data_IF_986491715567
#
_entry.id   IF_986491715567
#
_cell.length_a   1.000
_cell.length_b   1.000
_cell.length_c   1.000
_cell.angle_alpha   90.00
_cell.angle_beta   90.00
_cell.angle_gamma   90.00
#
_symmetry.space_group_name_H-M   'P 1'
#
loop_
_entity.id
_entity.type
_entity.pdbx_description
1 polymer ?
#
# COMPACT_ATOMS: atom_id res chain seq x y z
N UNK A 1 -22.91 7.30 -1.43
CA UNK A 1 -21.23 6.58 -1.53
C UNK A 1 -20.48 8.04 -2.16
N UNK A 2 -19.57 8.49 -2.14
CA UNK A 2 -18.57 9.18 -3.21
C UNK A 2 -17.69 8.48 -3.67
N UNK A 3 -17.26 9.30 -4.88
CA UNK A 3 -16.84 8.28 -5.66
C UNK A 3 -15.44 7.81 -5.66
N UNK A 4 -14.99 8.25 -4.52
CA UNK A 4 -13.64 7.63 -3.72
C UNK A 4 -13.83 6.36 -2.92
N UNK A 5 -15.08 6.52 -2.44
CA UNK A 5 -15.06 5.36 -1.67
C UNK A 5 -15.50 4.32 -2.35
N UNK A 6 -16.53 4.50 -3.70
CA UNK A 6 -16.40 3.57 -4.88
C UNK A 6 -15.27 2.57 -5.27
N UNK A 7 -14.11 3.80 -5.82
CA UNK A 7 -13.19 3.35 -6.47
C UNK A 7 -12.50 2.86 -5.03
N UNK A 8 -12.38 2.44 -3.66
CA UNK A 8 -11.27 1.82 -2.90
C UNK A 8 -12.61 0.50 -2.73
N UNK A 9 -13.89 0.53 -2.82
CA UNK A 9 -14.53 -0.77 -3.20
C UNK A 9 -13.83 -1.79 -4.21
N UNK A 10 -13.81 -0.96 -4.84
CA UNK A 10 -13.55 -2.03 -6.20
C UNK A 10 -12.03 -2.24 -5.95
N UNK A 11 -11.15 -1.36 -5.54
CA UNK A 11 -9.62 -1.94 -5.74
C UNK A 11 -9.88 -3.19 -4.11
N UNK A 12 -10.26 -3.34 -3.11
CA UNK A 12 -10.43 -4.28 -2.27
C UNK A 12 -11.00 -5.29 -3.09
N UNK A 13 -12.01 -5.45 -3.89
CA UNK A 13 -12.78 -6.96 -4.66
C UNK A 13 -11.16 -6.58 -5.92
N UNK A 14 -10.75 -6.26 -5.96
CA UNK A 14 -9.59 -6.61 -7.55
C UNK A 14 -9.86 -6.20 -8.48
N UNK A 15 -10.93 -5.51 -8.79
CA UNK A 15 -12.04 -5.07 -9.87
C UNK A 15 -11.42 -3.48 -10.27
N UNK A 16 -10.08 -3.42 -11.13
CA UNK A 16 -9.45 -2.33 -11.45
C UNK A 16 -9.83 -2.09 -12.76
N UNK A 17 -10.87 -2.57 -13.05
CA UNK A 17 -11.39 -2.08 -14.38
C UNK A 17 -12.43 -1.00 -14.20
N UNK A 18 -13.27 -1.38 -13.27
CA UNK A 18 -14.57 -0.60 -12.46
C UNK A 18 -13.39 0.72 -11.82
N UNK A 19 -12.58 0.37 -11.02
CA UNK A 19 -11.97 1.69 -10.28
C UNK A 19 -11.37 2.78 -11.30
N UNK A 20 -10.60 2.01 -12.96
CA UNK A 20 -10.27 2.94 -14.06
C UNK A 20 -11.43 3.89 -14.29
N UNK A 21 -12.66 3.22 -14.48
CA UNK A 21 -13.52 4.22 -15.17
C UNK A 21 -14.33 4.87 -14.73
N UNK A 22 -13.81 4.98 -13.19
CA UNK A 22 -14.69 6.30 -12.21
C UNK A 22 -14.27 7.64 -12.71
N UNK A 23 -12.56 7.23 -12.96
CA UNK A 23 -11.60 8.46 -13.53
C UNK A 23 -11.84 8.75 -14.68
N UNK A 24 -12.21 7.92 -15.37
CA UNK A 24 -12.27 8.28 -17.07
C UNK A 24 -12.81 9.64 -17.69
N UNK A 25 -12.06 10.35 -17.77
CA UNK A 25 -12.74 11.86 -18.40
C UNK A 25 -11.66 12.75 -17.03
N UNK A 26 -11.49 12.43 -16.19
CA UNK A 26 -10.64 13.36 -15.18
C UNK A 26 -8.96 14.17 -15.81
N UNK A 27 -9.42 14.98 -16.10
CA UNK A 27 -7.54 16.09 -16.51
C UNK A 27 -6.96 16.24 -15.26
N UNK A 28 -7.38 15.87 -14.19
CA UNK A 28 -6.78 16.24 -13.19
C UNK A 28 -5.01 15.40 -13.42
N UNK A 29 -4.08 16.50 -13.30
CA UNK A 29 -2.88 15.29 -13.31
C UNK A 29 -2.81 14.10 -12.07
N UNK A 30 -3.47 14.34 -11.33
CA UNK A 30 -3.28 13.21 -9.58
C UNK A 30 -4.37 11.56 -10.61
N UNK A 31 -5.70 11.96 -11.00
CA UNK A 31 -6.40 11.22 -11.28
C UNK A 31 -5.79 10.48 -12.79
N UNK A 32 -5.27 11.24 -13.60
CA UNK A 32 -4.51 10.67 -14.76
C UNK A 32 -3.10 9.72 -14.23
N UNK A 33 -2.29 10.01 -13.28
CA UNK A 33 -0.80 9.49 -12.43
C UNK A 33 -1.74 8.23 -12.09
N UNK A 34 -2.83 8.31 -11.09
CA UNK A 34 -3.39 7.66 -10.50
C UNK A 34 -4.28 6.27 -11.44
N UNK A 35 -4.92 6.61 -12.70
CA UNK A 35 -5.09 5.35 -13.61
C UNK A 35 -3.72 4.81 -14.20
N UNK A 36 -2.89 5.90 -14.73
CA UNK A 36 -2.02 4.60 -15.20
C UNK A 36 -0.71 4.33 -14.00
N UNK A 37 -1.10 4.26 -12.86
CA UNK A 37 -0.50 3.49 -11.93
C UNK A 37 -0.98 2.20 -11.77
N UNK A 38 -2.49 2.61 -11.64
CA UNK A 38 -3.45 0.95 -11.56
C UNK A 38 -3.50 0.44 -12.72
N UNK A 39 -3.00 0.56 -14.12
CA UNK A 39 -2.66 -0.07 -15.46
C UNK A 39 -1.32 -0.43 -15.59
N UNK A 40 -0.42 0.01 -14.74
CA UNK A 40 1.11 -0.84 -14.67
C UNK A 40 0.74 -1.88 -13.96
N UNK A 41 0.52 -1.80 -12.57
CA UNK A 41 0.13 -2.09 -11.38
C UNK A 41 -0.86 -3.61 -11.06
N UNK A 42 -1.67 -3.18 -12.40
CA UNK A 42 -2.83 -4.18 -11.82
C UNK A 42 -2.77 -5.62 -11.79
N UNK A 43 -1.69 -6.13 -11.86
CA UNK A 43 -1.30 -7.45 -11.67
C UNK A 43 -0.67 -7.98 -10.07
N UNK A 44 0.00 -6.68 -9.47
CA UNK A 44 -0.12 -7.07 -7.98
C UNK A 44 -0.77 -6.40 -7.36
N UNK A 45 -2.41 -5.81 -7.69
CA UNK A 45 -3.10 -5.70 -6.68
C UNK A 45 -3.63 -7.63 -6.41
N UNK A 46 -3.47 -7.47 -4.92
CA UNK A 46 -4.20 -8.66 -4.46
C UNK A 46 -6.07 -8.38 -4.88
N UNK A 47 -6.67 -9.37 -5.01
CA UNK A 47 -8.05 -9.75 -4.84
C UNK A 47 -8.74 -9.96 -3.57
N UNK A 48 -8.32 -9.02 -2.37
CA UNK A 48 -8.62 -9.06 -1.21
C UNK A 48 -9.81 -9.68 -0.90
N UNK A 49 -11.17 -9.91 -1.04
CA UNK A 49 -12.20 -9.54 -1.27
C UNK A 49 -12.11 -12.04 -1.32
N UNK A 50 -11.21 -12.41 -2.18
CA UNK A 50 -11.48 -13.85 -2.58
C UNK A 50 -10.68 -14.31 -1.40
N UNK A 51 -9.24 -13.64 -1.34
CA UNK A 51 -8.63 -14.15 0.13
C UNK A 51 -9.33 -14.07 1.45
N UNK A 52 -10.10 -13.26 1.72
CA UNK A 52 -11.06 -13.19 3.20
C UNK A 52 -11.75 -14.18 3.15
N UNK A 53 -12.71 -14.59 2.10
CA UNK A 53 -13.55 -15.90 1.91
C UNK A 53 -12.96 -16.90 1.88
N UNK A 54 -11.48 -17.17 1.43
CA UNK A 54 -10.86 -18.05 1.78
C UNK A 54 -10.19 -18.56 3.30
N UNK A 55 -10.47 -16.96 4.02
CA UNK A 55 -10.99 -17.15 5.59
C UNK A 55 -8.67 -17.03 5.75
N UNK A 56 -8.26 -16.21 4.53
CA UNK A 56 -6.92 -15.94 4.92
C UNK A 56 -6.71 -14.62 5.52
N UNK A 57 -6.59 -14.27 6.79
CA UNK A 57 -6.53 -13.07 7.48
C UNK A 57 -5.43 -12.03 6.51
N UNK A 58 -6.26 -10.97 5.99
CA UNK A 58 -5.54 -9.72 5.19
C UNK A 58 -5.09 -8.69 5.86
N UNK A 59 -4.92 -8.72 7.34
CA UNK A 59 -4.60 -7.71 8.52
C UNK A 59 -3.98 -9.04 9.24
N UNK A 60 -2.10 -9.18 9.94
CA UNK A 60 -1.98 -9.88 11.15
C UNK A 60 -1.49 -8.29 11.80
N UNK A 61 -1.61 -7.98 12.92
CA UNK A 61 -1.57 -7.81 14.46
C UNK A 61 -0.07 -7.99 14.51
N UNK A 62 0.55 -9.27 14.21
CA UNK A 62 1.45 -9.78 14.61
C UNK A 62 2.58 -9.08 13.39
N UNK A 63 2.41 -8.83 12.39
CA UNK A 63 2.64 -8.30 10.97
C UNK A 63 3.08 -6.76 11.25
N UNK A 64 1.89 -6.01 11.84
CA UNK A 64 1.90 -4.55 11.40
C UNK A 64 2.63 -4.22 13.22
N UNK A 65 2.64 -5.03 14.22
CA UNK A 65 3.47 -4.77 15.28
C UNK A 65 4.93 -4.98 15.31
N UNK A 66 5.29 -6.01 14.21
CA UNK A 66 7.08 -6.21 14.07
C UNK A 66 7.81 -4.85 13.40
N UNK A 67 6.51 -4.47 12.17
CA UNK A 67 6.98 -3.19 11.42
C UNK A 67 7.04 -2.14 12.46
N UNK A 68 5.92 -1.81 13.31
CA UNK A 68 6.24 -0.91 14.42
C UNK A 68 7.62 -0.87 14.96
N UNK A 69 7.39 -2.21 15.62
CA UNK A 69 9.20 -2.30 15.99
C UNK A 69 10.51 -2.27 15.08
N UNK A 70 10.21 -2.70 14.21
CA UNK A 70 11.80 -2.30 12.92
C UNK A 70 11.31 -0.96 13.43
N UNK A 71 10.33 -0.29 12.66
CA UNK A 71 10.69 1.27 12.66
C UNK A 71 10.98 2.27 13.83
N UNK A 72 10.34 1.68 15.07
CA UNK A 72 10.98 2.03 16.08
C UNK A 72 12.74 2.10 16.22
N UNK A 73 13.02 0.67 16.04
CA UNK A 73 14.91 0.85 15.92
C UNK A 73 15.61 1.76 15.38
N UNK A 74 15.11 1.64 14.28
CA UNK A 74 15.18 2.60 12.94
C UNK A 74 15.07 4.26 13.47
N UNK A 75 14.31 4.96 14.39
CA UNK A 75 14.17 5.86 14.97
C UNK A 75 14.53 6.13 16.13
N UNK A 76 15.98 5.52 16.25
CA UNK A 76 17.07 6.00 17.47
C UNK A 76 17.31 7.30 16.82
N UNK A 77 16.33 8.47 17.31
CA UNK A 77 17.02 9.09 17.18
C UNK A 77 18.32 9.64 17.05
N UNK A 78 19.28 9.85 16.65
CA UNK A 78 21.01 10.19 16.73
C UNK A 78 21.64 8.89 16.31
N UNK A 79 20.85 8.22 15.63
CA UNK A 79 21.91 6.58 15.57
C UNK A 79 22.16 6.76 14.00
N UNK A 80 23.66 6.65 13.51
CA UNK A 80 24.06 6.53 12.42
C UNK A 80 25.13 5.39 11.78
N UNK A 81 24.84 4.78 10.73
CA UNK A 81 25.49 3.88 10.06
C UNK A 81 27.11 4.41 10.77
N UNK A 82 27.94 3.34 11.03
CA UNK A 82 29.32 3.53 11.09
C UNK A 82 29.59 2.73 9.49
N UNK A 83 30.06 3.88 8.53
CA UNK A 83 30.64 3.66 7.30
C UNK A 83 30.85 2.09 6.99
N UNK A 84 32.26 1.92 7.91
CA UNK A 84 33.41 0.90 7.03
C UNK A 84 32.59 -0.56 8.58
N UNK A 85 31.96 -0.25 9.59
CA UNK A 85 31.28 -1.85 10.39
C UNK A 85 30.50 -2.06 9.65
N UNK A 86 29.20 -2.01 9.15
CA UNK A 86 27.63 -2.15 9.14
C UNK A 86 27.05 -1.99 10.47
N UNK A 87 27.46 -1.34 11.64
CA UNK A 87 27.29 -1.56 13.42
C UNK A 87 27.03 -0.15 12.93
N UNK A 88 25.71 0.11 13.54
CA UNK A 88 25.00 1.10 14.30
C UNK A 88 25.25 1.88 15.59
N UNK A 89 25.89 2.99 15.24
CA UNK A 89 26.31 3.87 16.35
C UNK A 89 25.54 4.57 16.84
N UNK A 90 25.19 5.21 17.90
CA UNK A 90 24.55 6.56 18.91
C UNK A 90 25.56 7.58 18.51
N UNK A 91 25.27 8.48 17.66
CA UNK A 91 25.75 10.01 18.06
C UNK A 91 25.41 10.39 19.31
#
# INVERSE_FOLDING_TARGET
>A
MCRLENAEQFLWDGDVESAIALFEGCKFKRAVNFVNYLRSHCLRNPEYSYFHHLGLTIGSGAVESSIKQIGRRIKSAGAQWKRLSRKMCKV
#
